data_IF_428002472554
#
_entry.id   IF_428002472554
#
_cell.length_a   1.000
_cell.length_b   1.000
_cell.length_c   1.000
_cell.angle_alpha   90.00
_cell.angle_beta   90.00
_cell.angle_gamma   90.00
#
_symmetry.space_group_name_H-M   'P 1'
#
loop_
_entity.id
_entity.type
_entity.pdbx_description
1 polymer ?
#
# COMPACT_ATOMS: atom_id res chain seq x y z
N UNK A 1 45.94 37.79 34.95
CA UNK A 1 44.63 36.32 34.79
C UNK A 1 43.66 36.37 34.73
N UNK A 2 43.68 36.24 32.96
CA UNK A 2 42.21 35.83 32.08
C UNK A 2 41.80 34.34 32.23
N UNK A 3 40.59 34.23 32.47
CA UNK A 3 40.04 32.96 32.84
C UNK A 3 39.46 32.79 31.77
N UNK A 4 39.81 31.47 31.10
CA UNK A 4 39.18 31.43 29.58
C UNK A 4 37.98 29.94 29.95
N UNK A 5 36.85 30.47 29.61
CA UNK A 5 35.63 29.87 29.87
C UNK A 5 35.43 28.55 28.52
N UNK A 6 35.76 27.63 28.85
CA UNK A 6 36.03 26.96 27.64
C UNK A 6 34.21 26.15 27.64
N UNK A 7 33.39 26.82 27.03
CA UNK A 7 32.01 26.35 26.73
C UNK A 7 32.00 25.11 26.05
N UNK A 8 31.33 23.92 26.69
CA UNK A 8 31.48 22.47 25.98
C UNK A 8 30.11 22.58 25.06
N UNK A 9 29.94 22.67 23.81
CA UNK A 9 28.85 22.44 23.10
C UNK A 9 28.52 21.05 22.80
N UNK A 10 27.52 20.44 23.44
CA UNK A 10 26.84 19.18 23.52
C UNK A 10 26.19 19.07 22.21
N UNK A 11 26.69 18.84 21.46
CA UNK A 11 25.87 18.27 20.21
C UNK A 11 24.73 17.09 20.27
N UNK A 12 23.58 17.67 20.57
CA UNK A 12 22.64 16.68 20.86
C UNK A 12 22.58 16.15 19.26
N UNK A 13 23.19 15.01 19.10
CA UNK A 13 22.90 14.08 17.73
C UNK A 13 21.41 13.36 17.86
N UNK A 14 20.67 13.77 17.22
CA UNK A 14 19.23 13.51 17.64
C UNK A 14 19.78 12.09 15.73
N UNK A 15 19.90 11.09 16.57
CA UNK A 15 19.63 9.97 15.74
C UNK A 15 18.16 9.89 15.13
N UNK A 16 18.05 10.19 14.00
CA UNK A 16 16.20 9.68 13.13
C UNK A 16 17.04 8.35 12.56
N UNK A 17 16.55 7.37 14.34
CA UNK A 17 16.55 5.95 13.19
C UNK A 17 15.75 5.37 12.09
N UNK A 18 16.65 5.18 10.96
CA UNK A 18 16.24 4.44 9.83
C UNK A 18 15.33 3.82 10.41
N UNK A 19 14.39 3.64 10.06
CA UNK A 19 12.90 2.68 10.35
C UNK A 19 13.31 1.65 9.39
N UNK A 20 13.91 0.26 9.85
CA UNK A 20 14.09 -0.93 9.40
C UNK A 20 12.83 -1.43 8.74
N UNK A 21 13.20 -2.31 7.77
CA UNK A 21 12.31 -2.96 6.72
C UNK A 21 11.88 -3.93 7.77
N UNK A 22 10.14 -4.38 7.78
CA UNK A 22 9.99 -5.49 8.48
C UNK A 22 10.67 -6.81 8.34
N UNK A 23 10.95 -7.57 9.06
CA UNK A 23 11.57 -8.98 9.24
C UNK A 23 10.20 -10.20 9.32
N UNK A 24 9.46 -9.75 9.45
CA UNK A 24 8.03 -10.63 9.53
C UNK A 24 6.18 -10.09 9.63
N UNK A 25 5.74 -10.73 9.43
CA UNK A 25 4.07 -10.36 9.42
C UNK A 25 3.51 -9.72 10.56
N UNK A 26 4.30 -9.96 11.74
CA UNK A 26 3.80 -8.89 12.83
C UNK A 26 4.62 -7.35 12.89
N UNK A 27 5.71 -7.31 12.74
CA UNK A 27 6.59 -6.02 12.65
C UNK A 27 5.62 -5.25 11.22
N UNK A 28 5.34 -5.97 9.99
CA UNK A 28 4.93 -5.60 8.72
C UNK A 28 3.21 -4.57 9.02
N UNK A 29 2.68 -5.42 10.32
CA UNK A 29 1.31 -4.93 10.67
C UNK A 29 1.58 -3.53 11.35
N UNK A 30 2.39 -3.66 12.07
CA UNK A 30 2.57 -2.15 12.67
C UNK A 30 3.54 -1.41 11.10
N UNK A 31 4.30 -1.65 11.06
CA UNK A 31 4.52 -0.41 9.76
C UNK A 31 3.36 0.18 8.92
N UNK A 32 2.82 -1.07 8.68
CA UNK A 32 1.97 -0.37 7.32
C UNK A 32 0.52 0.33 8.38
N UNK A 33 0.02 0.33 9.30
CA UNK A 33 -0.25 1.21 9.75
C UNK A 33 0.17 2.51 10.14
N UNK A 34 1.07 2.57 9.87
CA UNK A 34 2.29 4.03 9.94
C UNK A 34 1.89 4.48 8.28
N UNK A 35 2.13 3.74 7.77
CA UNK A 35 1.75 4.16 5.81
C UNK A 35 0.38 4.31 5.97
N UNK A 36 -0.52 3.80 6.28
CA UNK A 36 -2.15 4.43 6.19
C UNK A 36 -2.42 5.27 7.34
N UNK A 37 -1.65 6.12 8.04
CA UNK A 37 -1.81 7.53 8.87
C UNK A 37 -2.30 8.87 7.68
N UNK A 38 -3.79 9.12 8.42
CA UNK A 38 -4.19 10.37 7.50
C UNK A 38 -4.87 9.62 6.69
N UNK A 39 -5.06 8.06 6.07
CA UNK A 39 -5.75 7.48 4.89
C UNK A 39 -6.43 6.47 5.57
N UNK A 40 -6.91 6.75 6.93
CA UNK A 40 -7.05 5.36 7.14
C UNK A 40 -8.60 4.83 6.46
N UNK A 41 -8.76 3.84 5.68
CA UNK A 41 -9.40 3.25 4.72
C UNK A 41 -9.25 1.97 4.49
N UNK A 42 -10.40 1.32 4.09
CA UNK A 42 -10.06 -0.20 3.51
C UNK A 42 -9.77 0.09 1.59
N UNK A 43 -8.98 -0.88 1.48
CA UNK A 43 -8.68 -1.20 -0.15
C UNK A 43 -9.73 -1.22 -0.58
N UNK A 44 -10.38 -2.58 -0.31
CA UNK A 44 -11.86 -2.66 -1.37
C UNK A 44 -12.83 -2.02 -1.25
N UNK A 45 -13.37 -1.43 -0.29
CA UNK A 45 -14.63 -0.97 0.06
C UNK A 45 -14.26 0.78 0.02
N UNK A 46 -12.80 1.02 0.27
CA UNK A 46 -13.25 2.65 0.96
C UNK A 46 -14.05 3.00 2.25
N UNK A 47 -14.00 2.33 3.38
CA UNK A 47 -14.77 1.95 4.50
C UNK A 47 -13.35 2.82 5.24
N UNK A 48 -14.10 4.05 6.04
CA UNK A 48 -13.69 4.65 7.05
C UNK A 48 -12.80 3.26 8.37
N UNK A 49 -11.86 3.70 8.81
CA UNK A 49 -10.90 2.86 9.86
C UNK A 49 -10.74 3.85 11.39
N UNK A 50 -11.18 3.36 12.46
CA UNK A 50 -10.77 3.58 13.43
C UNK A 50 -9.93 2.76 14.25
N UNK A 51 -8.62 3.30 14.46
CA UNK A 51 -7.82 2.61 14.79
C UNK A 51 -8.01 2.01 16.25
N UNK A 52 -7.79 1.11 16.61
CA UNK A 52 -7.67 0.47 17.96
C UNK A 52 -6.41 -0.85 18.39
N UNK A 53 -6.09 -0.65 19.00
CA UNK A 53 -4.17 -1.47 19.40
C UNK A 53 -3.09 -1.15 18.25
N UNK A 54 -2.35 -2.09 18.10
CA UNK A 54 -1.43 -1.60 17.57
C UNK A 54 -1.10 -1.83 15.94
N UNK A 55 -2.43 -2.50 15.25
CA UNK A 55 -2.00 -2.79 14.41
C UNK A 55 -3.68 -3.06 13.77
N UNK A 56 -4.47 -2.89 14.06
CA UNK A 56 -6.13 -2.99 13.43
C UNK A 56 -6.93 -1.99 13.95
N UNK A 57 -8.20 -2.06 13.61
CA UNK A 57 -8.68 -1.05 13.86
C UNK A 57 -10.40 -1.27 13.47
N UNK A 58 -11.43 -0.26 13.97
CA UNK A 58 -12.81 -0.91 13.50
C UNK A 58 -13.15 -0.27 12.10
N UNK A 59 -13.78 -0.62 12.02
CA UNK A 59 -14.61 0.03 10.51
C UNK A 59 -15.59 0.27 10.55
N UNK A 60 -15.89 2.02 9.55
CA UNK A 60 -17.11 2.30 9.43
C UNK A 60 -17.71 2.15 8.53
N UNK A 61 -18.91 1.34 8.34
CA UNK A 61 -19.61 0.16 7.86
C UNK A 61 -20.46 2.29 6.69
N UNK A 62 -20.82 2.83 7.30
CA UNK A 62 -21.91 3.46 6.87
C UNK A 62 -20.84 4.68 6.19
N UNK A 63 -19.57 4.42 6.25
CA UNK A 63 -18.77 5.93 5.80
C UNK A 63 -18.46 5.20 4.23
N UNK A 64 -18.85 4.19 4.37
CA UNK A 64 -18.48 3.63 2.53
C UNK A 64 -19.71 2.43 2.09
N UNK A 65 -21.27 2.66 2.43
CA UNK A 65 -22.14 1.75 2.39
C UNK A 65 -22.26 0.71 2.17
N UNK A 66 -21.21 -0.31 3.01
CA UNK A 66 -20.87 -1.51 3.15
C UNK A 66 -21.80 -1.97 3.67
N UNK A 67 -22.46 -3.53 3.17
CA UNK A 67 -23.85 -3.98 4.25
C UNK A 67 -22.72 -5.27 4.47
N UNK A 68 -23.44 -6.15 5.46
CA UNK A 68 -23.00 -7.26 5.51
C UNK A 68 -23.18 -8.41 4.95
N UNK A 69 -22.72 -9.15 3.71
CA UNK A 69 -23.17 -10.34 3.36
C UNK A 69 -23.43 -11.81 4.11
N UNK A 70 -24.54 -11.85 4.30
CA UNK A 70 -24.92 -13.07 4.87
C UNK A 70 -26.02 -13.70 4.13
N UNK A 71 -26.12 -14.84 2.86
CA UNK A 71 -26.82 -15.65 2.15
C UNK A 71 -27.89 -16.46 2.40
N UNK A 72 -27.60 -16.54 4.01
CA UNK A 72 -28.33 -18.04 4.54
C UNK A 72 -29.12 -17.30 6.05
N UNK A 73 -29.66 -15.51 5.85
CA UNK A 73 -30.29 -15.34 6.24
C UNK A 73 -29.44 -14.10 7.49
N UNK A 74 -30.21 -13.82 8.81
CA UNK A 74 -28.96 -13.24 9.57
C UNK A 74 -27.83 -13.52 10.09
N UNK A 75 -26.61 -12.61 9.88
CA UNK A 75 -25.73 -13.20 9.84
C UNK A 75 -24.88 -13.66 11.36
N UNK A 76 -24.43 -14.58 11.55
CA UNK A 76 -23.61 -15.04 12.54
C UNK A 76 -22.86 -13.97 13.64
N UNK A 77 -22.97 -13.91 14.89
CA UNK A 77 -21.67 -13.58 15.94
C UNK A 77 -20.39 -13.41 15.48
N UNK A 78 -19.79 -14.51 14.12
CA UNK A 78 -18.65 -14.38 13.99
C UNK A 78 -18.28 -13.57 12.60
N UNK A 79 -19.66 -13.61 11.69
CA UNK A 79 -19.42 -12.46 10.93
C UNK A 79 -19.25 -11.06 11.41
N UNK A 80 -20.32 -11.09 11.94
CA UNK A 80 -20.44 -9.73 12.81
C UNK A 80 -18.99 -8.89 13.18
N UNK A 81 -18.86 -10.16 14.39
CA UNK A 81 -17.29 -9.73 14.58
C UNK A 81 -16.14 -8.85 13.67
N UNK A 82 -16.50 -10.35 12.63
CA UNK A 82 -15.12 -10.08 11.71
C UNK A 82 -15.19 -9.23 10.54
N UNK A 83 -16.51 -8.41 10.44
CA UNK A 83 -17.09 -7.79 9.39
C UNK A 83 -16.67 -6.23 10.32
N UNK A 84 -16.96 -6.26 11.59
CA UNK A 84 -16.79 -4.82 12.23
C UNK A 84 -15.39 -4.48 12.45
N UNK A 85 -14.49 -5.28 11.95
CA UNK A 85 -12.65 -5.27 12.49
C UNK A 85 -12.26 -4.88 10.90
N UNK A 86 -10.87 -4.23 10.72
CA UNK A 86 -10.19 -4.28 9.61
C UNK A 86 -9.00 -5.43 9.55
N UNK A 87 -8.53 -6.21 8.60
CA UNK A 87 -7.41 -6.79 8.95
C UNK A 87 -6.40 -6.64 7.78
N UNK A 88 -5.18 -7.33 7.71
CA UNK A 88 -4.44 -6.96 7.11
C UNK A 88 -4.48 -8.23 6.32
N UNK A 89 -4.55 -7.52 4.78
CA UNK A 89 -4.51 -8.50 3.69
C UNK A 89 -3.31 -8.58 2.69
N UNK A 90 -2.85 -9.62 2.48
CA UNK A 90 -2.05 -9.87 1.36
C UNK A 90 -3.03 -9.98 -0.43
N UNK A 91 -2.57 -8.80 -0.80
CA UNK A 91 -3.19 -8.45 -2.19
C UNK A 91 -3.27 -9.06 -2.90
N UNK A 92 -1.75 -9.70 -3.20
CA UNK A 92 -1.40 -11.25 -4.38
C UNK A 92 -1.47 -12.26 -3.00
N UNK A 93 -1.86 -13.42 -2.57
CA UNK A 93 -2.42 -14.42 -1.39
C UNK A 93 -0.83 -14.98 -1.12
N UNK A 94 -0.23 -14.43 0.24
CA UNK A 94 0.88 -15.59 0.96
C UNK A 94 0.90 -16.44 0.12
N UNK A 95 -0.22 -17.59 0.32
CA UNK A 95 -0.45 -18.85 -0.29
C UNK A 95 0.00 -19.09 -1.64
N UNK A 96 0.34 -18.37 -2.50
CA UNK A 96 0.69 -18.76 -3.73
C UNK A 96 2.55 -18.57 -4.05
N UNK A 97 2.55 -18.26 -3.26
CA UNK A 97 4.10 -18.14 -3.16
C UNK A 97 4.36 -19.44 -2.34
N UNK A 98 4.08 -19.31 -1.00
CA UNK A 98 4.15 -20.36 0.07
C UNK A 98 4.03 -21.87 -0.61
N UNK A 99 2.80 -22.39 -1.63
CA UNK A 99 2.49 -23.61 -1.84
C UNK A 99 4.34 -23.91 -2.71
N UNK A 100 4.87 -22.90 -3.25
CA UNK A 100 6.23 -23.62 -4.49
C UNK A 100 7.36 -23.48 -3.28
N UNK A 101 7.06 -23.28 -2.02
CA UNK A 101 8.46 -23.32 -0.68
C UNK A 101 8.31 -24.96 -0.12
N UNK A 102 9.12 -25.25 0.07
CA UNK A 102 9.20 -26.57 0.93
C UNK A 102 8.30 -26.82 2.41
N UNK A 103 9.38 -25.55 2.82
CA UNK A 103 8.47 -25.46 4.27
C UNK A 103 6.99 -25.52 4.41
N UNK A 104 6.39 -24.87 2.63
CA UNK A 104 5.13 -24.81 3.06
C UNK A 104 4.63 -26.40 2.84
N UNK A 105 5.12 -27.18 2.26
CA UNK A 105 4.37 -28.61 2.01
C UNK A 105 4.57 -29.54 3.28
N UNK A 106 5.71 -29.03 4.54
CA UNK A 106 5.62 -29.35 5.53
C UNK A 106 5.08 -29.04 6.89
N UNK A 107 3.76 -28.16 6.50
CA UNK A 107 2.94 -27.66 7.49
C UNK A 107 2.49 -26.54 7.39
N UNK A 108 2.53 -26.04 6.33
CA UNK A 108 1.80 -24.43 5.70
C UNK A 108 2.22 -23.49 6.02
N UNK A 109 1.90 -22.41 6.13
CA UNK A 109 2.43 -21.05 6.47
C UNK A 109 2.83 -20.84 8.06
N UNK A 110 2.60 -21.55 8.96
CA UNK A 110 3.13 -21.44 10.44
C UNK A 110 4.17 -22.27 10.43
N UNK A 111 4.27 -23.25 9.84
CA UNK A 111 5.75 -24.23 8.93
C UNK A 111 6.39 -23.14 8.53
N UNK A 112 6.41 -22.29 7.21
CA UNK A 112 7.42 -20.99 6.87
C UNK A 112 7.67 -20.32 7.59
N UNK A 113 6.86 -19.74 8.27
CA UNK A 113 7.19 -18.36 9.65
C UNK A 113 8.22 -18.80 10.34
N UNK A 114 8.02 -20.29 10.68
CA UNK A 114 9.08 -20.75 11.77
C UNK A 114 10.63 -21.23 11.22
N UNK A 115 10.58 -21.62 9.79
CA UNK A 115 11.71 -22.38 9.19
C UNK A 115 12.28 -21.68 7.94
N UNK A 116 11.29 -20.74 7.56
CA UNK A 116 12.09 -19.74 6.41
C UNK A 116 11.97 -18.64 6.31
N UNK A 117 13.67 -17.97 6.59
CA UNK A 117 13.01 -16.49 6.66
C UNK A 117 13.38 -15.85 5.49
N UNK A 118 13.44 -16.33 4.48
CA UNK A 118 12.65 -15.81 3.08
C UNK A 118 11.11 -15.61 2.58
N UNK A 119 10.55 -16.46 3.29
CA UNK A 119 9.31 -16.57 3.76
C UNK A 119 8.82 -15.58 4.24
N UNK A 120 9.24 -14.71 5.50
CA UNK A 120 9.18 -14.09 6.66
C UNK A 120 9.10 -12.88 5.92
N UNK A 121 10.01 -12.62 4.92
CA UNK A 121 10.37 -11.57 4.20
C UNK A 121 9.12 -11.49 3.05
N UNK A 122 9.03 -12.43 2.66
CA UNK A 122 7.80 -11.75 1.31
C UNK A 122 6.78 -11.97 1.92
N UNK A 123 6.15 -12.63 3.11
CA UNK A 123 5.24 -12.61 3.77
C UNK A 123 4.84 -10.99 4.13
N UNK A 124 6.03 -10.39 4.83
CA UNK A 124 6.13 -9.09 5.69
C UNK A 124 6.36 -7.90 4.09
N UNK A 125 6.27 -7.78 3.33
CA UNK A 125 6.55 -7.17 2.12
C UNK A 125 5.46 -6.14 1.54
N UNK A 126 5.80 -4.67 2.50
CA UNK A 126 4.03 -3.52 2.28
C UNK A 126 4.02 -3.43 1.39
N UNK A 127 4.47 -3.96 0.26
CA UNK A 127 3.90 -3.10 -1.26
C UNK A 127 2.83 -3.97 -1.51
N UNK A 128 2.86 -5.56 -0.61
CA UNK A 128 1.83 -6.52 -1.03
C UNK A 128 0.49 -5.91 0.11
N UNK A 129 0.75 -5.68 0.73
CA UNK A 129 -0.35 -5.34 2.36
C UNK A 129 -1.38 -4.19 2.22
N UNK A 130 -2.37 -4.29 2.60
CA UNK A 130 -3.26 -3.26 2.62
C UNK A 130 -4.14 -3.63 3.90
N UNK A 131 -5.08 -2.52 4.23
CA UNK A 131 -6.26 -3.07 4.89
C UNK A 131 -7.70 -3.73 4.70
N UNK A 132 -8.15 -4.79 4.84
CA UNK A 132 -9.52 -4.86 3.90
C UNK A 132 -10.28 -4.56 5.28
N UNK A 133 -11.91 -4.65 4.87
CA UNK A 133 -12.76 -5.44 5.95
C UNK A 133 -13.08 -6.78 6.29
N UNK A 134 -12.69 -7.21 7.26
CA UNK A 134 -12.60 -9.06 8.06
C UNK A 134 -13.49 -9.62 7.10
N UNK A 135 -14.40 -9.39 6.79
CA UNK A 135 -15.26 -9.95 5.86
C UNK A 135 -14.67 -10.36 4.85
N UNK A 136 -14.78 -9.14 4.19
CA UNK A 136 -14.67 -9.13 2.89
C UNK A 136 -13.05 -10.11 2.59
N UNK A 137 -11.90 -9.60 3.43
CA UNK A 137 -10.84 -10.59 3.47
C UNK A 137 -11.00 -12.12 3.66
N UNK A 138 -11.88 -12.43 4.59
CA UNK A 138 -12.43 -14.04 4.96
C UNK A 138 -13.15 -14.54 3.67
N UNK A 139 -14.01 -13.95 2.97
CA UNK A 139 -14.67 -14.25 1.69
C UNK A 139 -13.76 -14.34 0.61
N UNK A 140 -12.39 -13.32 0.16
CA UNK A 140 -11.86 -13.79 -0.87
C UNK A 140 -10.94 -14.75 -0.70
N UNK A 141 -10.43 -14.97 0.80
CA UNK A 141 -9.11 -15.78 0.36
C UNK A 141 -7.85 -16.03 0.30
N UNK A 142 -7.37 -16.92 -1.16
CA UNK A 142 -6.43 -16.81 -1.98
C UNK A 142 -7.55 -16.92 -3.07
N UNK A 143 -8.49 -16.36 -3.37
CA UNK A 143 -9.13 -16.55 -4.76
C UNK A 143 -8.17 -15.76 -5.52
N UNK A 144 -8.32 -16.08 -6.96
CA UNK A 144 -7.23 -15.06 -7.86
C UNK A 144 -8.97 -13.97 -8.06
N UNK A 145 -8.33 -12.96 -9.05
CA UNK A 145 -8.87 -11.88 -8.77
C UNK A 145 -9.36 -12.11 -10.99
N UNK A 146 -10.34 -11.71 -10.90
CA UNK A 146 -11.29 -11.57 -12.46
C UNK A 146 -12.24 -11.10 -12.69
N UNK A 147 -13.15 -11.13 -13.43
CA UNK A 147 -14.71 -10.68 -13.83
C UNK A 147 -15.66 -11.83 -12.89
N UNK A 148 -16.33 -10.89 -12.45
CA UNK A 148 -17.64 -11.91 -11.78
C UNK A 148 -18.70 -11.40 -12.28
N UNK A 149 -19.71 -12.32 -12.63
CA UNK A 149 -21.07 -12.14 -13.32
C UNK A 149 -21.72 -10.88 -12.63
N UNK A 150 -22.94 -10.26 -13.34
CA UNK A 150 -23.51 -9.36 -12.71
C UNK A 150 -24.41 -9.43 -11.58
N UNK A 151 -24.71 -10.51 -11.66
CA UNK A 151 -25.62 -11.54 -10.44
C UNK A 151 -25.00 -10.99 -9.11
N UNK A 152 -23.74 -11.00 -8.83
CA UNK A 152 -23.34 -10.34 -7.48
C UNK A 152 -22.89 -8.88 -7.51
N UNK A 153 -23.56 -7.86 -8.46
CA UNK A 153 -24.03 -6.79 -8.09
C UNK A 153 -24.58 -6.33 -6.42
N UNK A 154 -23.86 -5.45 -5.52
CA UNK A 154 -24.17 -5.13 -4.55
C UNK A 154 -24.82 -6.45 -3.50
N UNK A 155 -23.45 -7.46 -3.14
CA UNK A 155 -23.04 -8.64 -2.97
C UNK A 155 -22.43 -7.60 -0.83
N UNK A 156 -22.06 -6.62 -1.20
CA UNK A 156 -22.01 -5.86 0.25
C UNK A 156 -22.06 -4.32 -0.15
N UNK A 157 -23.47 -4.28 -0.25
CA UNK A 157 -24.09 -3.08 -0.68
C UNK A 157 -23.11 -1.76 -1.45
N UNK A 158 -23.03 -0.30 -1.05
CA UNK A 158 -22.39 -0.03 -2.36
C UNK A 158 -20.47 -0.22 -2.33
N UNK A 159 -20.18 -0.70 -1.38
CA UNK A 159 -18.70 -1.53 -1.96
C UNK A 159 -19.29 -2.35 -2.70
N UNK A 160 -18.62 -2.09 -4.28
CA UNK A 160 -19.12 -3.30 -5.36
C UNK A 160 -17.74 -3.76 -5.59
N UNK A 161 -17.16 -4.30 -4.38
CA UNK A 161 -16.64 -5.93 -4.62
C UNK A 161 -17.08 -6.94 -4.67
N UNK A 162 -16.81 -7.90 -5.39
CA UNK A 162 -17.51 -9.22 -6.44
C UNK A 162 -16.89 -10.52 -5.62
N UNK A 163 -17.74 -11.40 -5.00
CA UNK A 163 -16.56 -12.43 -4.72
C UNK A 163 -17.65 -13.94 -4.92
N UNK A 164 -17.10 -14.40 -6.53
CA UNK A 164 -17.84 -15.85 -6.52
C UNK A 164 -17.26 -16.93 -6.04
N UNK A 165 -17.42 -17.41 -4.57
CA UNK A 165 -16.90 -18.50 -4.22
C UNK A 165 -17.04 -19.87 -5.15
N UNK A 166 -17.79 -19.69 -5.51
CA UNK A 166 -17.82 -21.31 -6.61
C UNK A 166 -17.43 -21.44 -7.45
N UNK A 167 -17.32 -20.27 -8.23
CA UNK A 167 -15.85 -20.22 -10.17
C UNK A 167 -15.30 -19.50 -9.22
N UNK A 168 -14.54 -19.32 -8.27
CA UNK A 168 -13.58 -19.29 -7.72
C UNK A 168 -12.39 -17.81 -7.99
N UNK A 169 -13.66 -16.65 -8.12
CA UNK A 169 -12.97 -15.58 -8.86
C UNK A 169 -13.80 -14.61 -7.92
N UNK A 170 -12.78 -13.40 -7.53
CA UNK A 170 -13.00 -11.98 -7.23
C UNK A 170 -12.88 -10.32 -8.02
N UNK A 171 -13.81 -9.98 -8.16
CA UNK A 171 -13.97 -8.63 -9.15
C UNK A 171 -13.52 -7.51 -7.80
N UNK A 172 -12.40 -7.07 -8.13
CA UNK A 172 -12.52 -5.71 -7.12
C UNK A 172 -12.88 -4.26 -7.49
N UNK A 173 -13.68 -3.55 -7.10
CA UNK A 173 -14.29 -2.34 -7.93
C UNK A 173 -13.10 -1.77 -8.58
N UNK A 174 -13.49 -1.01 -9.59
CA UNK A 174 -12.93 -0.18 -10.80
C UNK A 174 -11.70 0.82 -10.41
N UNK A 175 -11.88 1.64 -9.29
CA UNK A 175 -10.88 2.18 -8.94
C UNK A 175 -9.52 1.98 -8.17
N UNK A 176 -9.59 0.55 -8.08
CA UNK A 176 -8.32 -0.12 -7.49
C UNK A 176 -7.80 -1.04 -7.97
N UNK A 177 -8.55 -1.52 -9.75
CA UNK A 177 -7.72 -2.63 -10.25
C UNK A 177 -6.55 -2.56 -11.20
N UNK A 178 -5.98 -0.62 -11.31
CA UNK A 178 -4.57 -0.24 -11.48
C UNK A 178 -3.67 -0.86 -10.26
N UNK A 179 -3.82 -0.69 -8.95
CA UNK A 179 -3.10 -1.18 -7.68
C UNK A 179 -3.15 -2.28 -7.40
N UNK A 180 -4.17 -3.21 -8.10
CA UNK A 180 -4.02 -4.58 -7.81
C UNK A 180 -2.84 -4.97 -9.23
N UNK A 181 -2.89 -4.84 -10.21
CA UNK A 181 -2.63 -4.95 -11.27
C UNK A 181 -0.74 -4.23 -11.01
N UNK A 182 -0.44 -3.28 -10.51
CA UNK A 182 0.94 -2.97 -10.27
C UNK A 182 1.52 -3.78 -9.10
N UNK A 183 0.59 -4.36 -8.12
CA UNK A 183 1.10 -4.62 -6.90
C UNK A 183 1.43 -6.55 -7.49
N UNK A 184 0.63 -6.42 -8.22
CA UNK A 184 0.69 -8.09 -9.11
C UNK A 184 2.37 -8.08 -10.10
N UNK A 185 1.87 -7.39 -10.85
CA UNK A 185 3.52 -7.15 -10.95
C UNK A 185 5.11 -6.63 -11.00
N UNK A 186 4.94 -5.93 -9.58
CA UNK A 186 5.85 -5.81 -8.24
C UNK A 186 6.03 -7.55 -8.16
N UNK A 187 4.78 -8.31 -7.58
CA UNK A 187 5.03 -8.95 -6.83
C UNK A 187 5.83 -10.54 -7.32
N UNK A 188 5.12 -10.51 -9.16
CA UNK A 188 5.74 -11.20 -10.11
C UNK A 188 7.43 -11.08 -10.44
N UNK A 189 7.60 -9.61 -10.69
CA UNK A 189 9.18 -9.32 -10.82
C UNK A 189 10.59 -9.54 -9.88
N UNK A 190 9.74 -9.46 -8.50
CA UNK A 190 10.23 -9.37 -7.54
C UNK A 190 11.01 -11.04 -7.09
N UNK A 191 9.88 -11.37 -7.00
CA UNK A 191 9.71 -13.19 -6.71
C UNK A 191 9.62 -14.28 -7.11
N UNK A 192 9.53 -13.36 -8.91
CA UNK A 192 9.49 -14.42 -10.02
C UNK A 192 8.13 -15.05 -9.50
N UNK A 193 7.01 -14.36 -9.20
CA UNK A 193 5.74 -14.98 -9.29
C UNK A 193 4.90 -15.36 -10.72
N UNK A 194 4.87 -16.88 -11.20
CA UNK A 194 4.58 -16.48 -12.08
C UNK A 194 2.87 -16.11 -12.92
N UNK A 195 2.57 -15.20 -13.41
CA UNK A 195 1.31 -15.17 -13.84
C UNK A 195 0.86 -15.93 -15.60
N UNK A 196 -0.23 -15.91 -15.19
CA UNK A 196 -0.59 -16.76 -16.70
C UNK A 196 -0.70 -15.96 -17.64
N UNK A 197 -0.88 -15.89 -18.89
CA UNK A 197 -1.31 -15.37 -20.06
C UNK A 197 -2.50 -14.35 -19.50
N UNK A 198 -3.26 -14.97 -18.88
CA UNK A 198 -4.87 -14.71 -19.24
C UNK A 198 -5.28 -13.48 -18.13
N UNK A 199 -4.57 -13.83 -16.94
CA UNK A 199 -3.83 -12.64 -15.77
C UNK A 199 -3.21 -11.65 -16.10
N UNK A 200 -2.29 -12.11 -17.08
CA UNK A 200 -1.42 -10.67 -17.58
C UNK A 200 -2.04 -9.90 -18.20
N UNK A 201 -2.87 -10.47 -19.31
CA UNK A 201 -3.99 -9.31 -20.24
C UNK A 201 -4.85 -8.95 -19.30
N UNK A 202 -5.49 -9.34 -18.02
CA UNK A 202 -5.79 -8.41 -17.48
C UNK A 202 -5.95 -7.76 -16.55
N UNK A 203 -4.58 -7.88 -16.00
CA UNK A 203 -3.72 -7.03 -15.21
C UNK A 203 -3.21 -5.41 -15.92
N UNK A 204 -2.23 -6.06 -17.54
CA UNK A 204 -2.53 -5.29 -18.38
C UNK A 204 -3.66 -3.94 -18.68
N UNK A 205 -5.10 -4.63 -18.67
CA UNK A 205 -6.27 -3.82 -18.98
C UNK A 205 -6.43 -3.53 -18.02
N UNK A 206 -6.71 -3.90 -16.90
CA UNK A 206 -6.75 -3.37 -15.46
C UNK A 206 -5.72 -1.91 -15.63
N UNK A 207 -4.74 -1.68 -15.24
CA UNK A 207 -3.46 -0.88 -15.25
C UNK A 207 -3.26 0.03 -16.50
N UNK A 208 -4.29 0.38 -17.23
CA UNK A 208 -4.70 1.00 -18.22
C UNK A 208 -5.92 1.68 -17.70
N UNK A 209 -6.55 1.10 -17.74
CA UNK A 209 -7.84 1.90 -17.21
C UNK A 209 -8.07 2.25 -15.89
N UNK A 210 -7.24 1.90 -14.95
CA UNK A 210 -7.27 2.73 -13.72
C UNK A 210 -5.32 3.50 -13.30
N UNK A 211 -5.22 4.32 -13.90
CA UNK A 211 -3.94 5.15 -13.68
C UNK A 211 -3.70 5.46 -12.62
N UNK A 212 -2.76 5.18 -11.86
CA UNK A 212 -1.60 5.82 -10.78
C UNK A 212 -2.39 7.30 -9.69
N UNK A 213 -3.16 6.26 -8.62
CA UNK A 213 -4.39 7.32 -8.08
C UNK A 213 -3.39 8.10 -6.62
N UNK A 214 -3.23 9.49 -6.62
CA UNK A 214 -2.98 10.05 -5.66
C UNK A 214 -2.47 8.90 -4.39
N UNK A 215 -3.66 8.76 -3.63
CA UNK A 215 -4.12 7.24 -2.82
C UNK A 215 -2.89 6.66 -2.76
N UNK A 216 -2.76 6.13 -4.15
CA UNK A 216 -1.92 4.89 -4.17
C UNK A 216 -0.19 5.86 -4.28
N UNK A 217 0.13 6.41 -4.80
CA UNK A 217 1.63 7.43 -4.82
C UNK A 217 1.83 7.30 -3.04
N UNK A 218 0.63 7.88 -2.72
CA UNK A 218 1.52 8.73 -1.04
C UNK A 218 1.73 7.28 -0.59
N UNK A 219 0.55 5.65 -0.43
CA UNK A 219 0.85 4.42 0.11
C UNK A 219 2.25 4.12 -0.36
N UNK A 220 2.71 4.24 -1.69
CA UNK A 220 3.88 3.92 -2.15
C UNK A 220 4.88 4.81 -2.06
N UNK A 221 5.31 6.24 -1.86
CA UNK A 221 5.93 7.10 -1.36
C UNK A 221 6.38 6.55 0.47
N UNK A 222 5.28 6.54 1.09
CA UNK A 222 5.57 5.98 2.34
C UNK A 222 5.77 4.74 2.60
N UNK A 223 6.01 3.87 1.63
CA UNK A 223 6.31 2.71 2.15
C UNK A 223 7.90 2.58 1.50
N UNK A 224 8.36 3.07 0.56
CA UNK A 224 9.71 3.80 -0.32
C UNK A 224 10.76 3.90 1.05
N UNK A 225 9.91 5.21 1.48
CA UNK A 225 10.50 5.97 2.81
C UNK A 225 11.02 4.65 3.73
N UNK A 226 9.82 4.26 4.26
CA UNK A 226 9.93 2.92 4.97
C UNK A 226 11.65 2.12 5.05
N UNK A 227 10.94 1.26 3.91
CA UNK A 227 11.51 0.13 3.38
C UNK A 227 12.99 0.74 2.43
N UNK A 228 13.50 1.51 2.18
CA UNK A 228 14.03 1.63 1.18
C UNK A 228 14.24 1.08 -0.35
N UNK A 229 12.82 0.68 -0.95
CA UNK A 229 12.49 -0.17 -1.88
C UNK A 229 11.97 1.06 -3.00
N UNK A 230 11.42 0.73 -4.01
CA UNK A 230 10.23 1.21 -4.82
C UNK A 230 9.60 0.31 -5.35
N UNK A 231 8.02 0.80 -4.97
CA UNK A 231 7.54 -0.69 -6.79
C UNK A 231 7.70 0.21 -7.99
N UNK A 232 8.32 -0.15 -8.79
CA UNK A 232 8.78 0.10 -10.35
C UNK A 232 7.55 -0.06 -11.44
N UNK A 233 6.33 -0.45 -10.87
CA UNK A 233 5.05 -0.51 -11.55
C UNK A 233 4.34 1.15 -11.00
N UNK A 234 4.32 1.69 -10.10
CA UNK A 234 3.79 2.46 -9.61
C UNK A 234 4.62 3.66 -9.93
N UNK A 235 5.99 3.60 -10.03
CA UNK A 235 7.10 5.11 -10.14
C UNK A 235 7.49 5.35 -11.60
N UNK A 236 6.72 4.24 -12.36
CA UNK A 236 6.73 4.58 -13.58
C UNK A 236 8.13 3.80 -14.53
N UNK A 237 8.77 3.56 -13.39
CA UNK A 237 10.95 3.03 -14.42
C UNK A 237 10.17 1.95 -15.03
N UNK A 238 9.59 0.69 -14.89
CA UNK A 238 9.73 -0.26 -15.26
C UNK A 238 8.22 -0.63 -16.03
N UNK A 239 7.54 -1.01 -17.09
CA UNK A 239 6.20 -1.17 -17.81
C UNK A 239 6.20 -2.61 -18.07
N UNK A 240 5.20 -3.29 -17.71
CA UNK A 240 4.59 -4.66 -17.35
C UNK A 240 4.15 -4.69 -19.47
N UNK A 241 4.85 -5.67 -19.74
CA UNK A 241 3.72 -6.40 -21.01
C UNK A 241 3.90 -8.23 -21.06
N UNK A 242 3.39 -8.49 -21.99
CA UNK A 242 3.52 -9.64 -22.31
C UNK A 242 5.02 -10.36 -22.72
N UNK A 243 5.26 -11.34 -21.83
CA UNK A 243 6.78 -11.97 -22.14
C UNK A 243 7.57 -11.27 -21.11
N UNK A 244 7.47 -10.04 -20.40
CA UNK A 244 8.17 -9.59 -19.26
C UNK A 244 9.35 -10.63 -18.70
N UNK A 245 10.10 -9.82 -18.54
CA UNK A 245 11.39 -10.84 -17.97
C UNK A 245 11.33 -10.56 -16.49
N UNK A 246 10.43 -11.30 -15.58
CA UNK A 246 11.21 -11.09 -14.57
C UNK A 246 12.38 -10.78 -13.79
N UNK A 247 12.77 -9.86 -12.87
CA UNK A 247 14.15 -10.24 -12.21
C UNK A 247 14.59 -10.98 -10.67
N UNK A 248 13.86 -11.18 -10.25
CA UNK A 248 13.79 -12.07 -9.03
C UNK A 248 15.11 -11.85 -7.96
N UNK A 249 14.66 -10.49 -7.81
CA UNK A 249 16.22 -10.12 -7.47
C UNK A 249 15.53 -9.81 -5.56
N UNK A 250 14.22 -10.43 -5.16
CA UNK A 250 13.66 -11.06 -3.59
C UNK A 250 13.94 -11.79 -3.43
N UNK A 251 13.93 -13.08 -4.38
CA UNK A 251 14.65 -14.52 -4.09
C UNK A 251 16.22 -14.94 -4.31
N UNK A 252 17.40 -13.71 -4.05
CA UNK A 252 18.91 -13.66 -4.27
C UNK A 252 19.04 -13.13 -2.90
N UNK A 253 19.87 -13.82 -1.81
CA UNK A 253 20.69 -13.38 -0.84
C UNK A 253 21.47 -12.36 -1.26
N UNK A 254 22.16 -11.88 -2.80
CA UNK A 254 22.62 -11.00 -2.80
C UNK A 254 21.78 -9.50 -3.45
N UNK A 255 20.82 -10.15 -3.96
CA UNK A 255 19.76 -9.44 -4.39
C UNK A 255 19.11 -8.52 -3.17
N UNK A 256 19.20 -9.13 -1.93
CA UNK A 256 18.47 -8.86 -0.72
C UNK A 256 19.60 -8.06 0.44
N UNK A 257 20.69 -8.73 0.13
CA UNK A 257 22.22 -7.54 0.83
C UNK A 257 22.32 -5.94 0.03
N UNK A 258 22.10 -6.21 -1.39
CA UNK A 258 22.08 -4.81 -2.22
C UNK A 258 20.83 -4.08 -1.82
N UNK A 259 19.66 -4.63 -1.47
CA UNK A 259 18.56 -3.98 -1.02
C UNK A 259 18.98 -2.88 0.57
N UNK A 260 19.31 -3.99 1.46
CA UNK A 260 19.87 -3.48 2.75
C UNK A 260 20.97 -2.41 2.47
N UNK A 261 21.67 -2.64 1.76
CA UNK A 261 22.97 -1.48 1.48
C UNK A 261 22.45 -0.96 0.33
N UNK A 262 21.58 -0.37 -0.08
CA UNK A 262 21.21 0.54 -1.21
C UNK A 262 21.18 1.71 -0.33
N UNK A 263 22.05 2.82 0.06
CA UNK A 263 21.21 4.42 -0.20
C UNK A 263 20.34 4.29 0.48
N UNK A 264 19.69 4.72 1.44
CA UNK A 264 18.23 4.86 1.29
C UNK A 264 18.17 6.43 0.70
N UNK A 265 17.34 6.70 -0.95
CA UNK A 265 17.64 7.60 -1.60
C UNK A 265 17.40 8.70 -0.40
N UNK A 266 17.89 9.83 -0.13
CA UNK A 266 17.86 10.42 0.53
C UNK A 266 16.41 11.60 -0.30
N UNK A 267 15.91 10.92 0.41
CA UNK A 267 14.85 12.03 -0.02
C UNK A 267 15.16 13.57 0.82
N UNK A 268 15.79 14.24 0.01
CA UNK A 268 15.86 15.69 0.63
C UNK A 268 15.05 16.32 0.96
N UNK A 269 13.89 15.81 1.57
CA UNK A 269 12.66 16.75 1.79
C UNK A 269 12.05 16.06 2.61
N UNK A 270 11.81 16.45 4.30
CA UNK A 270 11.26 16.30 5.20
C UNK A 270 9.87 16.40 4.65
N UNK A 271 9.32 14.96 4.58
CA UNK A 271 7.61 15.09 4.26
C UNK A 271 7.15 15.93 5.17
N UNK A 272 6.17 16.71 4.65
CA UNK A 272 5.56 17.57 5.03
C UNK A 272 3.95 16.99 5.85
N UNK A 273 4.31 17.31 6.74
CA UNK A 273 2.51 16.78 7.78
C UNK A 273 1.51 17.29 7.29
N UNK A 274 1.26 17.86 5.97
CA UNK A 274 0.39 18.12 5.19
C UNK A 274 0.31 18.63 4.10
N UNK A 275 -0.45 18.11 2.98
CA UNK A 275 -0.29 18.30 1.69
C UNK A 275 0.37 19.38 1.16
N UNK A 276 0.54 19.70 -0.39
CA UNK A 276 1.25 20.84 -1.40
C UNK A 276 0.09 21.64 -1.15
N UNK A 277 -0.26 22.83 -1.25
CA UNK A 277 -1.72 23.63 -2.03
C UNK A 277 -1.04 24.27 -3.66
N UNK A 278 -1.79 23.34 -4.55
CA UNK A 278 -1.97 24.21 -5.82
C UNK A 278 -2.98 24.80 -6.08
N UNK A 279 -2.26 26.19 -6.79
CA UNK A 279 -3.49 26.94 -7.30
C UNK A 279 -3.23 26.98 -9.16
N UNK A 280 -4.42 26.43 -9.47
CA UNK A 280 -5.05 25.37 -10.82
C UNK A 280 -4.93 26.51 -11.45
N UNK A 281 -4.86 28.18 -11.59
CA UNK A 281 -4.94 29.35 -12.29
C UNK A 281 -3.09 29.36 -12.95
N UNK A 282 -2.29 29.86 -11.80
CA UNK A 282 -1.23 30.10 -11.84
C UNK A 282 -0.66 29.80 -11.97
N UNK A 283 -0.47 27.85 -11.78
CA UNK A 283 0.57 27.22 -11.68
C UNK A 283 1.37 27.44 -10.09
N UNK A 284 1.10 27.78 -9.44
CA UNK A 284 2.08 27.55 -8.56
C UNK A 284 1.91 27.09 -6.94
N UNK A 285 2.58 26.04 -6.34
CA UNK A 285 1.87 25.62 -5.12
C UNK A 285 2.80 25.86 -3.93
N UNK A 286 2.42 25.60 -3.05
CA UNK A 286 2.59 26.38 -1.32
C UNK A 286 2.95 25.06 -0.54
N UNK A 287 3.79 25.04 -0.06
CA UNK A 287 4.06 23.80 1.29
C UNK A 287 3.53 24.84 2.40
N UNK A 288 3.36 23.78 3.25
CA UNK A 288 2.36 24.03 4.61
C UNK A 288 3.04 25.29 5.77
N UNK A 289 4.70 25.16 5.54
CA UNK A 289 5.79 25.97 6.00
C UNK A 289 5.16 27.75 5.27
N UNK A 290 4.53 27.81 4.23
CA UNK A 290 4.54 28.89 2.73
C UNK A 290 3.36 29.82 3.72
N UNK A 291 3.69 31.52 3.53
CA UNK A 291 2.56 32.22 4.13
C UNK A 291 1.35 32.13 3.96
N UNK A 292 1.42 31.86 2.76
CA UNK A 292 0.06 32.12 2.16
C UNK A 292 -0.73 30.30 1.58
N UNK A 293 -0.12 29.46 2.25
CA UNK A 293 -0.77 27.93 2.32
C UNK A 293 -2.27 27.55 2.48
N UNK A 294 -2.99 28.57 3.62
CA UNK A 294 -4.09 28.30 3.56
C UNK A 294 -5.16 29.34 3.02
N UNK A 295 -4.63 30.51 2.76
CA UNK A 295 -5.36 31.60 1.94
C UNK A 295 -5.66 31.63 0.86
N UNK A 296 -5.33 30.06 -0.08
CA UNK A 296 -5.53 29.56 -1.39
C UNK A 296 -7.35 29.38 -1.50
N UNK A 297 -8.23 30.02 -2.06
CA UNK A 297 -9.43 29.44 -2.17
C UNK A 297 -9.82 28.10 -2.85
N UNK A 298 -10.63 27.57 -1.83
CA UNK A 298 -11.08 25.75 -2.31
C UNK A 298 -11.12 25.78 -3.94
N UNK A 299 -11.85 26.22 -4.68
CA UNK A 299 -12.28 26.19 -6.01
C UNK A 299 -11.42 26.23 -7.01
N UNK A 300 -10.01 26.85 -6.63
CA UNK A 300 -8.55 27.10 -7.29
C UNK A 300 -7.39 25.96 -6.45
N UNK A 301 -8.02 25.24 -5.37
CA UNK A 301 -6.58 24.88 -4.88
C UNK A 301 -6.53 22.95 -5.02
N UNK A 302 -5.47 22.87 -5.94
CA UNK A 302 -5.35 21.47 -6.64
C UNK A 302 -4.22 20.73 -5.49
N UNK A 303 -4.54 19.55 -4.68
CA UNK A 303 -3.64 19.09 -3.61
C UNK A 303 -2.70 17.99 -4.22
N UNK A 304 -1.78 18.66 -3.78
CA UNK A 304 0.00 17.39 -4.35
C UNK A 304 0.25 16.91 -3.27
N UNK A 305 0.42 15.68 -3.15
CA UNK A 305 1.04 14.79 -1.89
C UNK A 305 3.36 14.73 -1.68
N UNK A 306 3.28 15.94 -2.83
CA UNK A 306 4.74 15.35 -2.88
C UNK A 306 5.09 16.92 -4.03
N UNK A 307 6.43 17.37 -3.50
CA UNK A 307 7.36 18.65 -4.77
C UNK A 307 7.11 17.90 -6.17
N UNK A 308 7.40 16.89 -6.21
CA UNK A 308 7.79 15.84 -7.64
C UNK A 308 6.87 15.92 -7.97
N UNK A 309 5.60 15.61 -7.50
CA UNK A 309 3.95 15.46 -7.86
C UNK A 309 3.59 17.11 -8.58
N UNK A 310 3.51 17.90 -7.77
CA UNK A 310 3.41 19.14 -7.98
C UNK A 310 3.96 19.81 -9.46
N UNK A 311 5.43 19.53 -9.52
CA UNK A 311 6.51 19.89 -10.62
C UNK A 311 6.05 18.88 -12.32
N UNK A 312 6.21 18.05 -11.76
CA UNK A 312 5.87 16.92 -13.01
C UNK A 312 4.01 18.04 -13.95
N UNK A 313 3.74 17.85 -13.36
CA UNK A 313 2.06 18.45 -13.47
C UNK A 313 2.63 20.48 -13.81
N UNK A 314 3.40 20.75 -14.10
CA UNK A 314 3.98 21.86 -14.50
C UNK A 314 3.91 23.10 -13.59
N UNK A 315 3.83 22.72 -12.25
CA UNK A 315 3.34 23.80 -11.02
C UNK A 315 4.85 24.28 -10.51
N UNK A 316 5.24 25.59 -9.80
CA UNK A 316 6.46 25.77 -9.11
C UNK A 316 6.51 26.33 -8.22
N UNK A 317 7.36 25.91 -7.23
CA UNK A 317 7.07 26.66 -5.57
C UNK A 317 6.98 27.79 -5.94
N UNK A 318 5.96 28.71 -5.19
CA UNK A 318 5.82 30.10 -4.74
C UNK A 318 6.92 30.56 -3.97
N UNK A 319 7.82 31.75 -4.89
CA UNK A 319 8.57 32.25 -4.78
C UNK A 319 8.75 33.16 -2.87
N UNK A 320 7.49 33.46 -2.07
CA UNK A 320 7.61 33.57 -1.10
C UNK A 320 7.85 32.68 0.25
N UNK A 321 7.88 31.25 -0.14
CA UNK A 321 8.10 30.04 0.42
C UNK A 321 9.25 30.45 1.07
N UNK A 322 9.86 29.93 2.77
CA UNK A 322 10.90 29.70 2.53
C UNK A 322 12.30 28.57 2.56
#
# INVERSE_FOLDING_TARGET
MIKIVVGCLLALLCSVGLAAEPKNFEQAKVSLKQIYQGTERTFYCDCQISWVGRSGGRVDHQSCGYQIYSPKGLPSEATLARAARSEVEHVIPISWVGKQLQCWQNGGRKNCQQQDPLFNLIEADLFNLTYAVGQVNGLRSDLPFGMVDDSFKGQFGKCDIRIDTRNRKVQPTASIRGDIARIAFYMADRYNLRLSRQDQQLYLAWHQQDPVSAIESLRHERTAALTGRSNPFVSGEKQWQLGFKTSGIGLTAAGWQSLQSAPAIASSGTMPDKPLHGNRNSKIYHRPDCPNYMSMAPANRVVFNSVAAAEREGYRLAANCP
#
